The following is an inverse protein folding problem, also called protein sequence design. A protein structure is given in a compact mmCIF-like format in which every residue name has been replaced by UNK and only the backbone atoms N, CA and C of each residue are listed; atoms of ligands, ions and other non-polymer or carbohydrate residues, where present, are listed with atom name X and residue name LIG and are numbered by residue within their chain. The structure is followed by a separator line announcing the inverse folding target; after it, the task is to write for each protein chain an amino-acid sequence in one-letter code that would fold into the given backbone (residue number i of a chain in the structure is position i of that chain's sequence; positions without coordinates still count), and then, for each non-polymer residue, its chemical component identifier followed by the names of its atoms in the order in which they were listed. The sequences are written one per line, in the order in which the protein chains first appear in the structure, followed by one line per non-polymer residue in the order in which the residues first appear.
data_IF_033462315427
#
_entry.id   IF_033462315427
#
_cell.length_a   1.000
_cell.length_b   1.000
_cell.length_c   1.000
_cell.angle_alpha   90.00
_cell.angle_beta   90.00
_cell.angle_gamma   90.00
#
_symmetry.space_group_name_H-M   'P 1'
#
loop_
_entity.id
_entity.type
_entity.pdbx_description
1 polymer ?
#
# COMPACT_ATOMS: atom_id res chain seq x y z
N UNK A 1 -6.26 10.24 -9.02
CA UNK A 1 -6.03 11.88 -9.72
C UNK A 1 -5.95 11.65 -11.28
N UNK A 2 -5.22 11.34 -12.08
CA UNK A 2 -5.42 11.30 -13.80
C UNK A 2 -6.52 11.31 -14.09
N UNK A 3 -7.70 10.47 -14.28
CA UNK A 3 -8.67 10.91 -14.39
C UNK A 3 -9.73 11.73 -14.30
N UNK A 4 -9.46 12.70 -13.18
CA UNK A 4 -10.03 14.13 -12.95
C UNK A 4 -9.34 15.05 -13.69
N UNK A 5 -8.14 14.96 -14.39
CA UNK A 5 -7.22 16.03 -14.37
C UNK A 5 -6.94 16.85 -13.63
N UNK A 6 -6.98 17.80 -14.35
CA UNK A 6 -6.24 19.33 -13.01
C UNK A 6 -7.44 19.56 -11.94
N UNK A 7 -9.01 18.99 -11.72
CA UNK A 7 -9.36 18.71 -10.79
C UNK A 7 -8.92 17.74 -9.68
N UNK A 8 -8.04 16.62 -10.11
CA UNK A 8 -7.43 16.08 -9.15
C UNK A 8 -6.65 16.49 -8.25
N UNK A 9 -5.62 17.62 -9.01
CA UNK A 9 -4.84 18.13 -7.86
C UNK A 9 -5.29 19.37 -6.92
N UNK A 10 -6.62 20.24 -7.36
CA UNK A 10 -7.08 21.18 -6.16
C UNK A 10 -7.34 20.41 -5.29
N UNK A 11 -7.47 21.31 -3.76
CA UNK A 11 -7.84 20.80 -2.28
C UNK A 11 -9.60 20.80 -2.21
N UNK A 12 -10.09 20.99 -3.01
CA UNK A 12 -11.28 21.50 -3.09
C UNK A 12 -12.70 19.55 -3.24
N UNK A 13 -11.48 18.95 -3.76
CA UNK A 13 -11.78 17.21 -3.97
C UNK A 13 -11.34 16.58 -2.97
N UNK A 14 -11.42 15.66 -2.56
CA UNK A 14 -10.86 14.61 -1.46
C UNK A 14 -10.06 13.83 -2.29
N UNK A 15 -9.93 13.68 -3.54
CA UNK A 15 -9.12 12.66 -4.19
C UNK A 15 -7.34 13.00 -3.83
N UNK A 16 -6.80 14.50 -3.97
CA UNK A 16 -5.43 14.82 -3.88
C UNK A 16 -4.85 14.32 -2.07
N UNK A 17 -6.33 14.43 -1.50
CA UNK A 17 -5.93 13.70 -0.15
C UNK A 17 -6.10 12.50 0.32
N UNK A 18 -6.16 11.95 -0.32
CA UNK A 18 -6.78 10.40 -0.46
C UNK A 18 -5.38 10.01 -1.00
N UNK A 19 -5.01 10.67 -1.79
CA UNK A 19 -3.87 10.23 -2.70
C UNK A 19 -2.45 10.64 -1.88
N UNK A 20 -2.53 11.47 -0.47
CA UNK A 20 -1.63 11.69 -0.26
C UNK A 20 -1.92 10.84 1.14
N UNK A 21 -2.59 10.71 1.70
CA UNK A 21 -2.89 9.21 2.88
C UNK A 21 -2.82 8.37 2.62
N UNK A 22 -2.75 7.89 1.35
CA UNK A 22 -2.60 6.14 1.10
C UNK A 22 -1.34 5.92 1.17
N UNK A 23 -0.01 7.03 1.27
CA UNK A 23 1.53 6.65 1.28
C UNK A 23 1.11 6.26 2.65
N UNK A 24 0.71 6.63 3.38
CA UNK A 24 1.17 6.20 5.14
C UNK A 24 0.37 5.03 5.14
N UNK A 25 -0.13 4.22 4.41
CA UNK A 25 -0.33 3.06 4.57
C UNK A 25 1.10 1.89 4.00
N UNK A 26 2.32 2.49 3.26
CA UNK A 26 3.11 1.92 3.26
C UNK A 26 4.27 1.87 4.26
N UNK A 27 4.21 2.38 4.91
CA UNK A 27 5.25 3.07 6.05
C UNK A 27 4.74 2.74 7.88
N UNK A 28 3.47 3.05 7.74
CA UNK A 28 2.57 2.98 9.09
C UNK A 28 2.73 1.73 9.84
N UNK A 29 3.20 1.86 10.76
CA UNK A 29 2.94 0.72 11.51
C UNK A 29 3.98 -0.81 10.92
N UNK A 30 5.26 -0.36 9.87
CA UNK A 30 5.26 -1.05 9.22
C UNK A 30 6.09 -1.21 7.72
N UNK A 31 6.79 -0.62 7.05
CA UNK A 31 7.01 -0.88 5.79
C UNK A 31 6.75 -1.91 4.88
N UNK A 32 6.56 -1.74 3.90
CA UNK A 32 6.61 -2.42 2.78
C UNK A 32 7.44 -3.67 2.48
N UNK A 33 8.81 -2.87 3.19
CA UNK A 33 9.82 -4.23 2.68
C UNK A 33 9.83 -5.11 3.88
N UNK A 34 9.52 -4.47 5.42
CA UNK A 34 9.35 -5.63 6.83
C UNK A 34 8.63 -6.28 6.35
N UNK A 35 7.03 -6.13 5.84
CA UNK A 35 6.25 -6.81 6.04
C UNK A 35 6.10 -7.93 5.10
N UNK A 36 6.66 -7.62 3.60
CA UNK A 36 7.08 -8.57 2.32
C UNK A 36 8.05 -9.37 2.78
N UNK A 37 9.44 -9.02 3.77
CA UNK A 37 10.14 -10.22 4.36
C UNK A 37 9.79 -10.84 5.33
N UNK A 38 8.69 -10.55 6.70
CA UNK A 38 7.92 -11.41 7.40
C UNK A 38 7.08 -12.70 6.10
N UNK A 39 6.59 -11.76 5.16
CA UNK A 39 5.49 -13.19 4.45
C UNK A 39 6.79 -13.92 4.14
N UNK A 40 7.90 -13.78 3.15
CA UNK A 40 8.44 -14.35 3.04
C UNK A 40 9.01 -15.62 3.77
N UNK A 41 9.45 -14.86 4.68
CA UNK A 41 10.09 -15.69 5.81
C UNK A 41 8.98 -17.35 6.46
N UNK A 42 7.76 -16.75 6.71
CA UNK A 42 6.32 -17.32 7.25
C UNK A 42 6.27 -18.76 6.14
N UNK A 43 6.15 -17.93 4.71
CA UNK A 43 5.95 -19.40 3.31
C UNK A 43 7.25 -19.94 3.60
N UNK A 44 8.81 -19.74 3.81
CA UNK A 44 9.35 -20.71 3.02
C UNK A 44 9.71 -21.43 4.32
N UNK A 45 8.71 -21.44 6.05
CA UNK A 45 8.59 -22.21 6.97
C UNK A 45 7.69 -23.19 6.16
N UNK A 46 6.91 -22.66 6.53
CA UNK A 46 5.11 -23.41 6.07
C UNK A 46 4.52 -23.28 5.04
N UNK A 47 5.90 -24.29 3.61
CA UNK A 47 5.49 -24.24 2.04
C UNK A 47 4.41 -25.13 2.15
N UNK A 48 3.51 -25.65 2.54
CA UNK A 48 1.90 -26.27 2.82
C UNK A 48 0.80 -25.18 2.69
N UNK A 49 1.37 -24.04 2.70
CA UNK A 49 0.11 -22.97 2.92
C UNK A 49 0.29 -22.60 1.40
N UNK A 50 0.94 -23.10 0.56
CA UNK A 50 1.60 -22.35 -1.11
C UNK A 50 0.73 -23.65 -1.92
N UNK A 51 0.94 -24.81 -1.42
CA UNK A 51 0.39 -25.92 -2.37
C UNK A 51 -1.05 -26.66 -2.35
N UNK A 52 -2.02 -25.63 -1.73
CA UNK A 52 -3.24 -25.94 -1.55
C UNK A 52 -4.14 -25.36 -2.85
#
# INVERSE_FOLDING_TARGET
IQVMGGYGYVAEYHVERLWRDSKLLEIGGGTLESHQKNITRDLSKDSEAINR
#
